data_IF_870617626694
#
_entry.id   IF_870617626694
#
_cell.length_a   1.000
_cell.length_b   1.000
_cell.length_c   1.000
_cell.angle_alpha   90.00
_cell.angle_beta   90.00
_cell.angle_gamma   90.00
#
_symmetry.space_group_name_H-M   'P 1'
#
loop_
_entity.id
_entity.type
_entity.pdbx_description
1 polymer ?
#
# COMPACT_ATOMS: atom_id res chain seq x y z
N UNK A 1 0.02 -15.59 11.27
CA UNK A 1 -0.54 -16.06 10.44
C UNK A 1 0.58 -16.69 9.41
N UNK A 2 0.60 -16.90 8.80
CA UNK A 2 1.75 -17.11 7.48
C UNK A 2 2.15 -16.38 6.37
N UNK A 3 1.44 -15.73 5.65
CA UNK A 3 1.55 -14.76 5.09
C UNK A 3 0.57 -13.76 5.10
N UNK A 4 0.35 -12.55 4.05
CA UNK A 4 -0.72 -11.87 3.64
C UNK A 4 -2.34 -12.27 3.49
N UNK A 5 -1.86 -13.13 2.68
CA UNK A 5 -3.37 -13.62 2.23
C UNK A 5 -4.04 -14.69 3.77
N UNK A 6 -3.08 -15.48 3.96
CA UNK A 6 -3.91 -16.47 5.26
C UNK A 6 -4.46 -15.09 5.86
N UNK A 7 -3.21 -13.58 6.14
CA UNK A 7 -4.22 -12.84 6.97
C UNK A 7 -5.24 -12.82 7.04
N UNK A 8 -5.55 -12.35 5.54
CA UNK A 8 -6.78 -11.69 5.02
C UNK A 8 -8.39 -12.45 5.67
N UNK A 9 -7.85 -13.81 5.24
CA UNK A 9 -8.89 -15.21 5.37
C UNK A 9 -9.14 -15.76 6.78
N UNK A 10 -7.91 -15.14 7.55
CA UNK A 10 -8.40 -15.52 9.33
C UNK A 10 -9.07 -14.37 9.59
N UNK A 11 -8.78 -13.02 9.40
CA UNK A 11 -9.52 -11.61 9.37
C UNK A 11 -11.02 -11.89 9.06
N UNK A 12 -11.20 -12.76 7.67
CA UNK A 12 -12.65 -12.61 7.05
C UNK A 12 -13.44 -13.82 8.61
N UNK A 13 -12.76 -14.69 8.53
CA UNK A 13 -13.41 -15.68 9.40
C UNK A 13 -13.94 -15.06 10.46
N UNK A 14 -12.75 -13.79 11.17
CA UNK A 14 -13.45 -13.29 12.38
C UNK A 14 -14.32 -12.70 12.60
N UNK A 15 -14.23 -11.65 11.16
CA UNK A 15 -15.64 -11.03 10.83
C UNK A 15 -16.83 -11.81 10.82
N UNK A 16 -16.86 -13.52 10.09
CA UNK A 16 -18.11 -13.89 9.91
C UNK A 16 -18.84 -14.57 11.69
N UNK A 17 -17.44 -14.93 12.55
CA UNK A 17 -18.18 -14.95 13.88
C UNK A 17 -18.04 -14.20 14.86
N UNK A 18 -17.79 -12.78 14.14
CA UNK A 18 -18.94 -11.63 14.89
C UNK A 18 -20.12 -11.52 14.70
N UNK A 19 -20.32 -11.30 13.08
CA UNK A 19 -21.11 -11.26 12.43
C UNK A 19 -22.64 -12.65 13.01
N UNK A 20 -22.26 -13.68 13.12
CA UNK A 20 -23.21 -14.10 13.85
C UNK A 20 -23.14 -14.14 15.29
N UNK A 21 -22.70 -13.51 15.56
CA UNK A 21 -22.57 -13.13 17.28
C UNK A 21 -23.84 -11.92 17.32
N UNK A 22 -23.95 -11.53 16.05
CA UNK A 22 -25.04 -10.08 16.19
C UNK A 22 -24.41 -8.69 15.83
N UNK A 23 -23.17 -8.74 15.86
CA UNK A 23 -22.03 -7.75 15.35
C UNK A 23 -22.55 -7.41 13.51
N UNK A 24 -22.47 -5.91 14.06
CA UNK A 24 -22.38 -4.93 12.09
C UNK A 24 -21.51 -4.88 12.08
N UNK A 25 -21.66 -4.61 10.64
CA UNK A 25 -19.87 -4.57 9.80
C UNK A 25 -19.80 -3.03 10.21
N UNK A 26 -20.42 -2.22 10.47
CA UNK A 26 -20.25 -0.49 11.16
C UNK A 26 -19.06 -0.69 12.46
N UNK A 27 -19.55 -1.40 13.05
CA UNK A 27 -18.60 -1.80 14.38
C UNK A 27 -17.27 -2.65 14.57
N UNK A 28 -17.24 -2.59 13.10
CA UNK A 28 -15.84 -3.31 13.41
C UNK A 28 -14.80 -2.22 12.07
N UNK A 29 -13.65 -2.01 12.89
CA UNK A 29 -12.31 -1.62 11.91
C UNK A 29 -11.32 -2.21 11.72
N UNK A 30 -10.14 -2.60 10.36
CA UNK A 30 -9.22 -2.95 10.44
C UNK A 30 -8.49 -1.94 10.20
N UNK A 31 -7.36 -1.55 10.83
CA UNK A 31 -6.47 -0.16 10.93
C UNK A 31 -5.14 -0.98 10.44
N UNK A 32 -4.29 -0.16 9.73
CA UNK A 32 -3.08 -0.34 9.30
C UNK A 32 -1.96 1.13 9.43
N UNK A 33 -1.04 0.59 9.32
CA UNK A 33 -0.17 1.46 9.14
C UNK A 33 0.17 2.27 7.90
N UNK A 34 0.70 1.28 6.86
CA UNK A 34 0.43 2.00 5.49
C UNK A 34 -0.80 1.00 4.50
N UNK A 35 -1.28 1.98 3.61
CA UNK A 35 -2.33 1.60 2.73
C UNK A 35 -2.20 0.16 2.10
N UNK A 36 -1.18 0.00 1.48
CA UNK A 36 -0.60 -1.27 1.16
C UNK A 36 -0.68 -2.40 1.69
N UNK A 37 -0.33 -2.40 3.26
CA UNK A 37 -0.81 -3.62 4.19
C UNK A 37 -2.27 -4.02 4.17
N UNK A 38 -3.25 -3.43 3.47
CA UNK A 38 -4.59 -3.91 3.91
C UNK A 38 -4.88 -4.66 2.06
N UNK A 39 -3.77 -3.99 1.30
CA UNK A 39 -4.70 -4.98 -0.11
C UNK A 39 -4.84 -6.13 -0.23
N UNK A 40 -4.52 -6.92 0.41
CA UNK A 40 -5.15 -8.42 0.10
C UNK A 40 -5.65 -8.95 0.67
N UNK A 41 -6.32 -7.98 1.43
CA UNK A 41 -7.99 -7.93 2.58
C UNK A 41 -9.23 -7.16 1.22
N UNK A 42 -8.23 -6.47 1.12
CA UNK A 42 -9.47 -5.24 -0.16
C UNK A 42 -9.80 -6.16 -0.90
N UNK A 43 -9.04 -6.89 -1.97
CA UNK A 43 -9.43 -7.69 -3.02
C UNK A 43 -10.14 -8.88 -2.17
N UNK A 44 -9.90 -9.75 -0.96
CA UNK A 44 -10.74 -10.74 -0.43
C UNK A 44 -11.97 -10.55 -0.23
N UNK A 45 -12.52 -9.05 0.32
CA UNK A 45 -13.34 -8.74 0.46
C UNK A 45 -14.42 -8.71 -0.19
N UNK A 46 -13.88 -7.69 -2.01
CA UNK A 46 -14.49 -7.49 -2.56
C UNK A 46 -14.53 -8.50 -3.59
N UNK A 47 -14.03 -9.85 -3.59
CA UNK A 47 -14.24 -11.28 -4.00
C UNK A 47 -15.46 -11.61 -3.11
N UNK A 48 -14.96 -11.15 -1.69
CA UNK A 48 -16.68 -12.39 -1.20
C UNK A 48 -17.94 -10.95 -1.36
N UNK A 49 -17.68 -10.19 -1.99
CA UNK A 49 -19.01 -9.03 -1.96
C UNK A 49 -19.16 -8.45 -0.50
N UNK A 50 -18.35 -8.57 0.43
CA UNK A 50 -18.54 -7.80 1.88
C UNK A 50 -18.19 -6.27 1.78
N UNK A 51 -18.91 -5.32 1.96
CA UNK A 51 -19.10 -3.89 2.21
C UNK A 51 -17.85 -3.22 3.13
N UNK A 52 -17.24 -2.68 2.30
CA UNK A 52 -16.15 -1.74 3.24
C UNK A 52 -15.71 -0.32 2.57
N UNK A 53 -15.92 0.57 3.55
CA UNK A 53 -15.40 1.76 3.32
C UNK A 53 -13.76 2.08 3.56
N UNK A 54 -12.84 2.57 2.80
CA UNK A 54 -11.57 3.22 3.51
C UNK A 54 -11.89 4.79 4.17
N UNK A 55 -11.61 5.39 4.91
CA UNK A 55 -11.73 6.64 6.05
C UNK A 55 -11.13 7.51 5.29
N UNK A 56 -9.72 7.33 3.94
CA UNK A 56 -9.10 7.97 3.66
C UNK A 56 -10.10 9.12 2.47
N UNK A 57 -11.31 8.01 1.93
CA UNK A 57 -12.37 8.27 0.69
C UNK A 57 -11.57 7.84 -0.95
N UNK A 58 -10.27 7.97 -0.63
CA UNK A 58 -9.66 7.44 -1.81
C UNK A 58 -8.57 6.24 -1.60
N UNK A 59 -8.91 5.12 -2.40
CA UNK A 59 -7.80 3.76 -2.35
C UNK A 59 -6.64 4.61 -2.70
N UNK A 60 -5.36 2.94 -2.24
CA UNK A 60 -3.78 3.89 -2.36
C UNK A 60 -3.46 4.16 -3.73
N UNK A 61 -4.16 3.31 -4.92
CA UNK A 61 -3.93 3.34 -6.07
C UNK A 61 -4.50 4.49 -7.16
N UNK A 62 -5.76 4.78 -6.51
CA UNK A 62 -6.33 5.89 -7.12
C UNK A 62 -6.07 7.52 -6.80
N UNK A 63 -4.49 7.74 -5.75
CA UNK A 63 -4.33 8.56 -5.41
C UNK A 63 -3.70 9.13 -6.33
N UNK A 64 -3.77 10.49 -6.48
CA UNK A 64 -2.47 11.51 -7.64
C UNK A 64 -1.37 11.17 -7.98
N UNK A 65 -0.52 11.36 -6.79
CA UNK A 65 0.63 10.50 -7.16
C UNK A 65 0.83 9.39 -7.31
N UNK A 66 0.59 8.66 -6.90
CA UNK A 66 0.30 7.11 -6.91
C UNK A 66 -0.01 6.80 -8.97
N UNK A 67 -0.40 7.66 -8.87
CA UNK A 67 -1.35 7.38 -10.40
C UNK A 67 -0.24 7.80 -11.61
N UNK A 68 0.39 8.95 -11.03
CA UNK A 68 1.35 9.88 -11.63
C UNK A 68 2.84 9.13 -11.94
N UNK A 69 3.18 8.45 -11.10
CA UNK A 69 4.22 7.52 -11.06
C UNK A 69 4.18 6.26 -11.78
N UNK A 70 2.38 5.42 -11.28
CA UNK A 70 2.47 4.55 -12.00
C UNK A 70 2.57 4.89 -13.57
N UNK A 71 1.86 5.77 -14.07
CA UNK A 71 1.51 6.54 -15.69
C UNK A 71 3.30 6.54 -16.06
N UNK A 72 4.49 7.26 -15.37
CA UNK A 72 5.98 6.93 -15.61
C UNK A 72 6.08 5.53 -16.70
N UNK A 73 5.93 4.84 -15.29
CA UNK A 73 6.28 2.92 -15.34
C UNK A 73 5.68 2.35 -16.57
N UNK A 74 4.25 3.07 -16.51
CA UNK A 74 3.38 2.54 -17.70
C UNK A 74 4.23 2.68 -18.81
N UNK A 75 4.48 3.96 -19.66
CA UNK A 75 5.38 4.36 -20.33
C UNK A 75 6.24 3.97 -20.47
N UNK A 76 7.41 3.65 -20.13
CA UNK A 76 8.44 3.18 -19.60
C UNK A 76 8.13 1.83 -20.21
N UNK A 77 7.25 0.39 -20.07
CA UNK A 77 6.51 -0.60 -20.33
C UNK A 77 5.98 -0.67 -21.91
N UNK A 78 5.26 0.17 -22.35
CA UNK A 78 4.47 0.70 -23.41
C UNK A 78 4.51 1.90 -23.70
N UNK A 79 5.54 2.82 -25.04
CA UNK A 79 5.56 3.76 -24.92
C UNK A 79 4.91 4.40 -26.10
N UNK A 80 3.86 3.51 -26.16
CA UNK A 80 2.39 3.57 -27.14
C UNK A 80 1.69 4.16 -26.28
N UNK A 81 1.88 4.07 -24.75
CA UNK A 81 0.28 4.69 -24.06
C UNK A 81 0.60 6.21 -23.95
N UNK A 82 -0.29 6.65 -25.13
CA UNK A 82 -0.74 8.17 -25.09
C UNK A 82 -0.72 8.58 -23.79
N UNK A 83 -2.48 7.92 -22.76
CA UNK A 83 -2.56 8.55 -22.17
C UNK A 83 -2.05 8.53 -20.63
N UNK A 84 -0.93 7.59 -20.53
CA UNK A 84 0.25 7.31 -19.33
C UNK A 84 0.88 8.84 -19.69
N UNK A 85 1.91 9.12 -21.25
CA UNK A 85 2.48 9.82 -21.62
C UNK A 85 1.83 11.22 -21.16
N UNK A 86 0.78 11.76 -21.26
CA UNK A 86 -0.35 13.11 -21.19
C UNK A 86 -0.47 13.52 -19.53
N UNK A 87 -0.99 12.38 -18.88
CA UNK A 87 -0.82 12.07 -17.44
C UNK A 87 0.62 12.83 -16.81
N UNK A 88 1.83 12.39 -17.16
CA UNK A 88 2.46 13.16 -16.25
C UNK A 88 3.59 14.31 -16.95
N UNK A 89 3.58 14.23 -18.30
CA UNK A 89 3.47 15.22 -18.98
C UNK A 89 3.05 16.47 -18.90
N UNK A 90 2.01 16.55 -18.48
CA UNK A 90 0.50 17.79 -17.87
C UNK A 90 1.12 18.46 -16.47
N UNK A 91 1.84 17.27 -15.65
CA UNK A 91 2.25 18.05 -14.32
C UNK A 91 3.60 19.35 -15.16
N UNK A 92 3.96 19.55 -15.51
CA UNK A 92 5.29 20.10 -16.43
C UNK A 92 4.42 21.97 -16.61
N UNK A 93 4.82 22.61 -16.22
CA UNK A 93 4.24 24.15 -16.20
C UNK A 93 3.73 24.53 -17.85
N UNK A 94 2.75 24.76 -17.97
CA UNK A 94 2.23 25.12 -19.55
C UNK A 94 2.33 24.23 -20.42
N UNK A 95 2.22 22.59 -19.99
CA UNK A 95 1.95 21.42 -20.76
C UNK A 95 0.90 21.04 -20.37
N UNK A 96 -0.45 21.56 -21.50
CA UNK A 96 -1.89 20.89 -21.60
C UNK A 96 -1.45 19.37 -22.30
N UNK A 97 -2.26 18.58 -22.41
CA UNK A 97 -3.05 17.34 -22.77
C UNK A 97 -2.82 17.79 -24.42
N UNK A 98 -3.40 18.90 -25.23
CA UNK A 98 -2.83 18.98 -26.82
C UNK A 98 -1.28 19.31 -26.99
N UNK A 99 -0.50 19.97 -25.99
CA UNK A 99 1.13 20.29 -26.06
C UNK A 99 1.50 18.79 -25.95
N UNK A 100 1.38 18.15 -25.10
CA UNK A 100 1.66 16.67 -24.89
C UNK A 100 1.28 15.87 -25.53
N UNK A 101 0.41 15.53 -26.56
CA UNK A 101 0.09 14.81 -27.33
C UNK A 101 1.36 15.08 -28.26
N UNK A 102 1.14 16.85 -28.91
CA UNK A 102 2.00 17.31 -30.26
C UNK A 102 3.88 17.10 -29.76
N UNK A 103 4.38 17.27 -28.65
CA UNK A 103 5.41 16.79 -28.03
C UNK A 103 6.10 15.10 -27.79
N UNK A 104 4.94 14.32 -28.03
CA UNK A 104 5.15 12.68 -27.85
C UNK A 104 5.26 12.79 -29.41
N UNK A 105 4.16 13.18 -30.59
CA UNK A 105 4.50 13.11 -31.89
C UNK A 105 5.81 12.94 -32.46
N UNK A 106 5.99 14.31 -32.37
CA UNK A 106 7.43 15.50 -32.53
C UNK A 106 8.60 14.14 -32.30
N UNK A 107 8.43 13.63 -30.62
CA UNK A 107 9.44 12.72 -30.42
C UNK A 107 9.34 11.56 -30.92
N UNK A 108 8.49 10.81 -31.35
CA UNK A 108 8.46 9.62 -32.09
C UNK A 108 8.83 9.84 -33.61
N UNK A 109 8.83 10.79 -33.89
CA UNK A 109 9.13 11.09 -35.58
C UNK A 109 10.42 11.14 -35.42
N UNK A 110 11.21 12.11 -34.35
CA UNK A 110 12.80 12.10 -33.96
C UNK A 110 13.30 10.51 -33.72
N UNK A 111 12.30 10.06 -33.34
CA UNK A 111 13.33 8.74 -32.77
C UNK A 111 13.50 7.96 -34.28
N UNK A 112 12.43 7.60 -34.91
CA UNK A 112 12.17 7.00 -35.83
C UNK A 112 13.30 7.77 -37.28
N UNK A 113 13.53 8.90 -37.31
CA UNK A 113 14.21 9.88 -38.23
C UNK A 113 15.85 9.31 -37.80
N UNK A 114 16.05 9.32 -36.59
CA UNK A 114 17.21 9.19 -35.83
C UNK A 114 17.45 7.93 -35.77
N UNK A 115 16.66 7.06 -35.58
CA UNK A 115 16.87 5.27 -35.24
C UNK A 115 17.62 4.99 -34.11
N UNK A 116 16.49 6.10 -33.19
CA UNK A 116 17.06 6.13 -31.72
C UNK A 116 15.91 5.94 -30.52
N UNK A 117 16.24 5.61 -29.15
CA UNK A 117 14.84 4.98 -28.55
C UNK A 117 14.22 6.12 -27.70
N UNK A 118 13.05 6.33 -27.42
CA UNK A 118 12.15 7.76 -27.98
C UNK A 118 12.25 8.19 -26.92
N UNK A 119 12.98 7.84 -25.66
CA UNK A 119 13.51 8.22 -23.97
C UNK A 119 14.63 9.61 -24.68
N UNK A 120 15.34 8.96 -25.45
CA UNK A 120 16.47 9.47 -26.05
C UNK A 120 16.31 10.83 -26.97
N UNK A 121 15.01 10.26 -27.66
CA UNK A 121 14.81 11.27 -28.43
C UNK A 121 14.02 12.85 -27.71
N UNK A 122 13.53 12.31 -26.20
CA UNK A 122 12.84 13.34 -25.50
C UNK A 122 14.25 14.75 -25.12
N UNK A 123 15.53 14.40 -25.22
CA UNK A 123 17.11 15.39 -24.96
C UNK A 123 17.22 15.57 -26.52
N UNK A 124 16.59 15.37 -27.73
CA UNK A 124 17.16 16.20 -28.59
C UNK A 124 16.51 17.40 -28.88
N UNK A 125 17.39 17.96 -29.73
CA UNK A 125 17.11 19.67 -29.56
C UNK A 125 16.02 19.69 -30.35
N UNK A 126 15.50 18.82 -31.20
CA UNK A 126 14.76 19.33 -32.48
C UNK A 126 13.37 19.63 -30.84
N UNK A 127 13.28 18.19 -30.26
CA UNK A 127 12.47 18.61 -29.24
C UNK A 127 12.21 19.46 -28.53
N UNK A 128 13.65 19.80 -27.76
CA UNK A 128 13.96 20.89 -26.42
C UNK A 128 13.33 22.21 -27.25
N UNK A 129 13.64 22.44 -28.18
CA UNK A 129 12.91 23.89 -28.74
C UNK A 129 11.64 24.25 -28.75
N UNK A 130 10.50 23.09 -28.08
CA UNK A 130 9.70 22.90 -28.77
C UNK A 130 9.05 23.07 -27.13
N UNK A 131 9.72 22.80 -26.34
CA UNK A 131 9.22 23.25 -25.07
C UNK A 131 9.03 24.51 -24.19
N UNK A 132 8.08 24.54 -23.38
CA UNK A 132 8.18 26.10 -23.17
C UNK A 132 8.69 26.21 -22.29
N UNK A 133 9.82 27.53 -22.04
CA UNK A 133 10.63 28.09 -21.36
C UNK A 133 10.62 27.91 -19.82
N UNK A 134 9.17 27.61 -19.14
CA UNK A 134 9.34 27.48 -18.13
C UNK A 134 9.24 26.10 -17.61
N UNK A 135 8.96 25.43 -18.62
CA UNK A 135 8.83 23.58 -18.60
C UNK A 135 10.61 23.23 -18.73
N UNK A 136 10.92 23.70 -19.33
CA UNK A 136 12.39 23.01 -19.89
C UNK A 136 13.30 22.29 -19.40
N UNK A 137 13.33 23.12 -17.78
CA UNK A 137 14.09 21.99 -16.67
C UNK A 137 13.79 20.77 -16.76
N UNK A 138 12.37 21.12 -15.63
CA UNK A 138 11.78 20.14 -15.43
C UNK A 138 11.80 18.79 -16.61
N UNK A 139 11.67 19.38 -17.76
CA UNK A 139 11.29 18.20 -19.22
C UNK A 139 12.47 17.62 -19.02
N UNK A 140 13.82 18.16 -19.07
CA UNK A 140 14.81 17.36 -18.91
C UNK A 140 15.53 16.50 -17.67
N UNK A 141 14.79 16.81 -17.03
CA UNK A 141 15.02 16.16 -15.60
C UNK A 141 14.22 14.88 -15.34
N UNK A 142 12.81 14.98 -15.94
CA UNK A 142 11.80 13.80 -16.49
C UNK A 142 12.50 12.96 -17.64
N UNK A 143 12.81 13.50 -18.72
CA UNK A 143 13.33 12.96 -19.90
C UNK A 143 14.65 12.12 -19.37
N UNK A 144 15.38 12.70 -18.68
CA UNK A 144 16.47 11.48 -18.30
C UNK A 144 15.95 10.36 -17.19
N UNK A 145 15.45 10.97 -16.35
CA UNK A 145 14.77 9.92 -15.35
C UNK A 145 13.87 8.93 -15.72
N UNK A 146 13.23 9.36 -17.03
CA UNK A 146 12.55 7.98 -17.90
C UNK A 146 13.51 7.60 -18.91
N UNK A 147 14.72 7.93 -19.05
CA UNK A 147 16.12 7.36 -19.34
C UNK A 147 16.53 5.98 -19.12
N UNK A 148 16.77 6.43 -17.68
CA UNK A 148 17.19 5.54 -16.38
C UNK A 148 16.46 4.75 -15.99
N UNK A 149 14.93 4.85 -16.11
CA UNK A 149 14.36 4.37 -15.16
C UNK A 149 13.75 3.00 -16.57
N UNK A 150 14.20 3.38 -18.05
CA UNK A 150 13.97 2.08 -18.89
C UNK A 150 15.08 1.24 -18.89
N UNK A 151 16.40 1.49 -18.73
CA UNK A 151 17.43 0.79 -18.88
C UNK A 151 17.37 0.25 -17.60
N UNK A 152 17.05 0.84 -16.62
CA UNK A 152 16.47 -0.63 -15.53
C UNK A 152 16.01 -1.43 -15.56
N UNK A 153 14.55 -1.09 -16.23
CA UNK A 153 13.28 -1.99 -16.42
C UNK A 153 13.94 -3.70 -17.08
N UNK A 154 15.14 -3.17 -17.78
CA UNK A 154 15.74 -4.43 -18.67
C UNK A 154 16.43 -5.03 -17.89
N UNK A 155 16.82 -5.01 -16.87
CA UNK A 155 17.86 -5.60 -16.34
C UNK A 155 17.43 -5.42 -14.67
N UNK A 156 17.08 -5.03 -13.86
CA UNK A 156 16.91 -4.49 -12.79
C UNK A 156 15.53 -5.20 -11.81
N UNK A 157 15.22 -5.37 -10.87
CA UNK A 157 14.13 -5.91 -10.10
C UNK A 157 13.17 -4.79 -10.05
N UNK A 158 11.56 -4.62 -10.38
CA UNK A 158 10.44 -3.77 -10.11
C UNK A 158 10.59 -2.68 -8.94
N UNK A 159 11.22 -3.63 -8.15
CA UNK A 159 11.59 -2.40 -6.17
C UNK A 159 13.04 -1.39 -7.61
N UNK A 160 13.23 -1.61 -7.98
CA UNK A 160 14.77 -0.58 -7.95
C UNK A 160 14.15 0.03 -9.65
N UNK A 161 13.14 -0.43 -10.22
CA UNK A 161 13.01 0.25 -11.23
C UNK A 161 12.24 1.75 -10.63
N UNK A 162 11.24 1.34 -9.88
CA UNK A 162 9.94 2.18 -9.26
C UNK A 162 11.15 3.31 -7.97
N UNK A 163 12.14 2.48 -7.71
CA UNK A 163 12.79 3.54 -6.37
C UNK A 163 13.13 4.53 -7.45
N UNK A 164 13.73 4.49 -8.36
CA UNK A 164 14.41 5.27 -9.51
C UNK A 164 13.49 6.04 -10.21
N UNK A 165 12.54 5.98 -10.44
CA UNK A 165 11.25 6.50 -11.14
C UNK A 165 11.11 7.62 -9.41
N UNK A 166 10.76 7.30 -8.55
CA UNK A 166 10.25 7.88 -6.95
C UNK A 166 11.72 9.11 -7.02
N UNK A 167 12.76 9.03 -6.93
CA UNK A 167 14.27 9.48 -6.62
C UNK A 167 14.55 10.59 -8.21
N UNK A 168 14.04 10.27 -8.86
CA UNK A 168 14.11 11.19 -10.45
C UNK A 168 13.46 12.38 -10.31
N UNK A 169 13.34 13.54 -11.34
CA UNK A 169 12.87 14.18 -11.61
C UNK A 169 11.29 14.31 -10.18
N UNK A 170 10.09 12.97 -10.47
CA UNK A 170 9.36 13.28 -9.80
C UNK A 170 9.10 13.50 -8.38
N UNK A 171 10.60 13.42 -7.45
CA UNK A 171 10.99 13.97 -5.89
C UNK A 171 10.58 15.41 -5.85
N UNK A 172 11.38 15.83 -6.78
CA UNK A 172 11.47 17.69 -6.30
C UNK A 172 10.02 18.03 -6.50
N UNK A 173 9.09 17.68 -7.82
CA UNK A 173 8.08 17.74 -8.36
C UNK A 173 7.10 17.47 -6.98
N UNK A 174 7.22 16.49 -6.65
CA UNK A 174 6.28 15.74 -5.11
C UNK A 174 6.43 17.30 -3.85
N UNK A 175 7.75 16.89 -3.67
CA UNK A 175 7.99 18.24 -2.57
C UNK A 175 7.73 19.61 -2.92
N UNK A 176 7.79 20.15 -3.81
CA UNK A 176 7.51 21.53 -4.16
C UNK A 176 5.80 21.44 -4.85
N UNK A 177 4.87 20.69 -4.78
CA UNK A 177 4.01 20.69 -5.30
C UNK A 177 2.87 20.66 -4.35
N UNK A 178 3.58 20.10 -3.11
CA UNK A 178 2.65 19.07 -2.03
C UNK A 178 2.49 19.71 -0.39
N UNK A 179 2.31 20.29 0.14
CA UNK A 179 2.56 20.15 0.98
C UNK A 179 2.54 19.11 2.14
N UNK A 180 1.35 18.34 2.01
CA UNK A 180 1.75 17.08 2.38
C UNK A 180 2.61 15.93 2.38
N UNK A 181 3.71 16.24 1.35
CA UNK A 181 5.25 15.08 0.41
C UNK A 181 5.39 14.30 1.50
N UNK A 182 5.53 14.47 2.67
CA UNK A 182 5.93 13.03 3.25
C UNK A 182 5.02 11.72 3.31
N UNK A 183 3.72 12.56 3.85
CA UNK A 183 3.01 11.21 3.65
C UNK A 183 2.76 10.70 2.27
N UNK A 184 3.08 11.56 1.13
CA UNK A 184 2.72 11.09 -0.30
C UNK A 184 4.08 10.41 -0.32
N UNK A 185 5.08 10.65 0.02
CA UNK A 185 6.76 10.31 0.02
C UNK A 185 6.80 8.44 0.30
N UNK A 186 5.63 8.57 1.61
CA UNK A 186 5.48 7.06 2.44
C UNK A 186 4.85 6.27 1.67
N UNK A 187 3.58 6.88 1.03
CA UNK A 187 2.89 6.29 0.02
C UNK A 187 3.66 5.20 -1.21
N UNK A 188 4.22 6.37 -1.91
CA UNK A 188 5.19 5.86 -3.17
C UNK A 188 6.49 4.76 -2.49
N UNK A 189 7.01 5.15 -1.43
CA UNK A 189 7.70 3.78 -1.03
C UNK A 189 6.92 2.66 -0.23
N UNK A 190 5.90 2.44 -0.35
CA UNK A 190 5.15 1.79 -0.18
C UNK A 190 4.85 0.86 -1.68
N UNK A 191 4.57 1.56 -2.84
CA UNK A 191 5.21 0.98 -4.13
C UNK A 191 6.00 0.54 -4.24
N UNK A 192 7.38 0.59 -3.30
CA UNK A 192 8.49 -0.14 -3.59
C UNK A 192 8.65 -1.20 -3.05
N UNK A 193 7.95 -1.23 -1.60
CA UNK A 193 7.32 -2.49 -1.03
C UNK A 193 6.27 -3.20 -1.88
N UNK A 194 6.05 -2.90 -2.59
CA UNK A 194 5.09 -3.54 -3.64
C UNK A 194 5.35 -3.93 -4.31
N UNK A 195 6.36 -3.62 -5.50
CA UNK A 195 7.21 -3.78 -6.46
C UNK A 195 8.08 -5.11 -6.21
N UNK A 196 8.27 -5.12 -4.93
CA UNK A 196 9.66 -6.27 -4.67
C UNK A 196 8.93 -7.60 -4.53
N UNK A 197 7.18 -8.01 -4.46
CA UNK A 197 6.63 -8.81 -4.59
C UNK A 197 6.90 -9.19 -5.69
N UNK A 198 7.03 -9.36 -7.00
CA UNK A 198 7.12 -9.02 -8.72
C UNK A 198 8.31 -9.36 -8.95
N UNK A 199 8.29 -10.28 -10.08
CA UNK A 199 9.77 -10.45 -10.90
C UNK A 199 10.08 -9.90 -11.51
N UNK A 200 8.81 -8.94 -12.19
CA UNK A 200 8.44 -8.14 -13.68
C UNK A 200 7.97 -7.17 -13.74
N UNK A 201 8.66 -5.41 -14.00
CA UNK A 201 7.61 -4.72 -14.05
C UNK A 201 6.22 -4.73 -14.78
N UNK A 202 6.23 -4.99 -15.85
CA UNK A 202 4.82 -5.29 -16.50
C UNK A 202 4.14 -6.52 -15.95
N UNK A 203 4.32 -7.29 -15.17
CA UNK A 203 3.27 -8.35 -14.02
C UNK A 203 2.80 -7.13 -12.67
N UNK A 204 3.78 -6.62 -11.84
CA UNK A 204 3.65 -5.55 -11.55
C UNK A 204 1.84 -4.43 -11.73
N UNK A 205 2.44 -3.84 -12.93
CA UNK A 205 1.63 -3.17 -13.52
C UNK A 205 0.30 -3.78 -14.37
N UNK A 206 0.27 -4.89 -14.39
CA UNK A 206 -0.63 -5.80 -14.76
C UNK A 206 -1.79 -6.13 -13.60
N UNK A 207 -0.80 -6.65 -12.45
CA UNK A 207 -1.80 -6.66 -10.80
C UNK A 207 -2.44 -4.85 -10.08
N UNK A 208 -1.62 -4.23 -10.19
CA UNK A 208 -1.79 -2.72 -10.29
C UNK A 208 -3.39 -2.06 -10.86
N UNK A 209 -3.50 -2.66 -12.41
CA UNK A 209 -4.61 -2.18 -13.30
C UNK A 209 -5.54 -3.21 -12.77
N UNK A 210 -5.57 -4.80 -12.25
CA UNK A 210 -6.25 -5.63 -12.22
C UNK A 210 -6.74 -5.29 -10.48
N UNK A 211 -6.02 -4.97 -9.32
CA UNK A 211 -6.38 -3.88 -8.28
C UNK A 211 -7.24 -2.89 -8.35
N UNK A 212 -7.06 -1.80 -9.33
CA UNK A 212 -7.86 -0.31 -9.40
C UNK A 212 -8.92 -1.02 -10.22
N UNK A 213 -9.10 -1.91 -10.95
CA UNK A 213 -10.51 -2.51 -11.44
C UNK A 213 -11.51 -3.39 -10.86
N UNK A 214 -10.62 -4.78 -10.29
CA UNK A 214 -12.18 -5.21 -9.18
C UNK A 214 -12.51 -4.71 -8.20
N UNK A 215 -11.54 -3.49 -7.70
CA UNK A 215 -11.87 -2.77 -6.71
C UNK A 215 -13.22 -2.07 -7.42
N UNK A 216 -13.99 -1.99 -8.46
CA UNK A 216 -14.98 -1.60 -8.82
C UNK A 216 -16.26 -1.49 -7.95
N UNK A 217 -16.30 -0.01 -7.75
CA UNK A 217 -17.64 0.43 -7.55
C UNK A 217 -18.37 -0.33 -6.91
N UNK A 218 -18.77 -0.96 -5.94
CA UNK A 218 -19.45 -1.05 -4.92
C UNK A 218 -19.62 0.42 -4.06
N UNK A 219 -20.53 1.03 -4.65
CA UNK A 219 -21.12 1.97 -4.07
C UNK A 219 -21.79 1.42 -2.64
N UNK A 220 -21.05 1.88 -1.55
CA UNK A 220 -21.84 1.76 -0.22
C UNK A 220 -23.08 3.02 -0.32
N UNK A 221 -24.12 2.06 -0.07
CA UNK A 221 -25.26 2.74 -0.16
C UNK A 221 -25.17 3.52 1.15
N UNK A 222 -26.08 4.78 1.53
CA UNK A 222 -26.09 5.57 2.13
C UNK A 222 -27.29 5.31 2.96
N UNK A 223 -26.68 4.48 4.32
CA UNK A 223 -27.16 4.03 5.59
C UNK A 223 -27.12 2.42 5.37
N UNK A 224 -26.06 2.03 4.06
CA UNK A 224 -25.86 0.32 4.23
C UNK A 224 -24.52 0.48 5.57
N UNK A 225 -24.25 -0.85 6.25
CA UNK A 225 -23.27 -1.63 7.23
C UNK A 225 -22.26 -1.97 6.61
N UNK A 226 -21.27 -1.29 6.62
CA UNK A 226 -19.98 -1.51 5.68
C UNK A 226 -18.95 -1.36 6.95
N UNK A 227 -17.61 -2.50 6.92
CA UNK A 227 -16.71 -2.21 7.70
C UNK A 227 -15.62 -0.88 7.41
N UNK A 228 -14.78 -0.67 8.56
CA UNK A 228 -13.85 0.34 8.04
C UNK A 228 -12.99 -0.08 8.09
N UNK A 229 -11.99 0.85 7.02
CA UNK A 229 -10.62 0.37 6.64
C UNK A 229 -9.81 1.69 6.72
N UNK A 230 -8.81 1.55 7.68
CA UNK A 230 -8.59 2.61 8.11
C UNK A 230 -6.73 2.72 7.95
N UNK A 231 -5.60 3.96 8.09
CA UNK A 231 -4.98 4.28 8.37
C UNK A 231 -4.58 4.29 9.86
N UNK A 232 -4.02 3.89 10.59
CA UNK A 232 -3.78 4.36 12.12
C UNK A 232 -4.18 5.48 11.98
N UNK A 233 -3.00 6.60 11.42
CA UNK A 233 -3.61 7.85 11.46
C UNK A 233 -4.60 8.68 11.19
N UNK A 234 -5.76 8.48 10.39
CA UNK A 234 -7.09 8.70 10.33
C UNK A 234 -7.71 7.87 11.01
N UNK A 235 -7.37 6.93 11.97
CA UNK A 235 -8.14 6.36 13.20
C UNK A 235 -8.57 7.41 14.35
N UNK A 236 -7.06 8.44 14.46
CA UNK A 236 -7.80 9.43 16.02
C UNK A 236 -9.15 9.98 16.32
N UNK A 237 -9.24 9.99 17.15
CA UNK A 237 -10.38 10.03 17.52
C UNK A 237 -12.12 9.13 17.28
N UNK A 238 -11.13 8.15 16.54
CA UNK A 238 -12.72 7.32 16.50
C UNK A 238 -12.50 6.38 17.19
N UNK A 239 -13.36 5.22 17.40
CA UNK A 239 -13.58 4.05 18.49
C UNK A 239 -14.51 3.43 17.75
N UNK A 240 -13.94 1.87 18.09
CA UNK A 240 -15.13 0.75 17.31
C UNK A 240 -15.00 -0.29 18.58
N UNK A 241 -16.36 -0.70 18.42
CA UNK A 241 -16.30 -1.98 19.51
C UNK A 241 -15.09 -3.33 18.95
N UNK A 242 -14.97 -3.36 17.93
CA UNK A 242 -14.05 -4.17 17.40
C UNK A 242 -13.14 -3.54 16.51
N UNK A 243 -11.76 -3.69 16.47
CA UNK A 243 -10.85 -3.96 15.67
C UNK A 243 -10.07 -4.47 15.89
N UNK A 244 -9.46 -5.03 14.50
CA UNK A 244 -8.23 -5.25 14.16
C UNK A 244 -6.72 -4.41 13.31
N UNK A 245 -5.69 -4.68 13.87
CA UNK A 245 -4.31 -4.11 13.45
C UNK A 245 -3.86 -5.11 13.19
N UNK A 246 -3.73 -4.98 11.67
CA UNK A 246 -2.71 -6.05 10.66
C UNK A 246 -0.89 -5.47 10.07
N UNK A 247 -0.42 -6.36 10.15
CA UNK A 247 0.70 -6.02 9.40
C UNK A 247 1.48 -5.78 10.38
N UNK A 248 1.48 -6.55 11.99
CA UNK A 248 2.18 -6.16 12.88
C UNK A 248 3.81 -7.39 12.85
N UNK A 249 4.69 -6.64 11.54
CA UNK A 249 6.06 -7.25 11.69
C UNK A 249 7.12 -5.98 11.95
N UNK A 250 7.99 -6.35 12.16
CA UNK A 250 9.40 -5.47 12.01
C UNK A 250 9.58 -5.06 10.78
N UNK A 251 9.86 -3.79 10.14
CA UNK A 251 10.21 -3.25 8.34
C UNK A 251 8.64 -3.28 7.81
N UNK A 252 7.03 -3.84 8.66
CA UNK A 252 5.88 -3.23 8.67
C UNK A 252 5.53 -2.50 9.23
N UNK A 253 5.35 -2.38 10.44
CA UNK A 253 4.80 -1.78 11.77
C UNK A 253 5.49 -2.74 13.38
N UNK A 254 6.79 -1.36 13.35
CA UNK A 254 7.12 -0.40 12.73
C UNK A 254 7.86 -0.51 11.66
N UNK A 255 7.47 0.63 11.10
CA UNK A 255 8.04 0.34 9.52
C UNK A 255 10.00 0.70 8.97
N UNK A 256 10.88 0.26 8.17
CA UNK A 256 11.84 -0.07 8.29
C UNK A 256 12.87 0.80 8.65
N UNK A 257 12.63 2.17 8.38
CA UNK A 257 13.23 3.48 8.74
C UNK A 257 13.02 3.79 9.80
N UNK A 258 12.00 3.71 10.59
CA UNK A 258 12.21 3.78 11.76
C UNK A 258 12.72 2.70 12.80
N UNK A 259 13.26 1.50 12.36
CA UNK A 259 13.93 0.57 13.06
C UNK A 259 15.76 1.17 12.39
N UNK A 260 16.04 1.38 11.37
CA UNK A 260 17.13 1.61 10.71
C UNK A 260 17.50 3.28 11.54
N UNK A 261 17.27 3.61 12.16
CA UNK A 261 17.23 5.04 12.55
C UNK A 261 16.95 5.96 11.73
N UNK A 262 16.67 5.77 10.67
CA UNK A 262 16.17 7.12 9.75
C UNK A 262 15.02 7.65 9.74
N UNK A 263 14.21 7.29 11.15
CA UNK A 263 13.01 7.64 11.38
C UNK A 263 12.42 7.55 12.47
N UNK A 264 11.60 7.89 13.21
CA UNK A 264 11.53 7.79 14.95
C UNK A 264 10.61 6.58 15.16
N UNK A 265 11.13 5.68 15.94
CA UNK A 265 10.51 4.72 16.27
C UNK A 265 9.52 5.20 17.45
N UNK A 266 9.91 6.38 18.35
CA UNK A 266 8.96 6.15 19.51
C UNK A 266 7.81 6.67 18.82
N UNK A 267 7.35 7.55 17.69
CA UNK A 267 6.36 8.08 16.99
C UNK A 267 5.55 6.76 16.33
N UNK A 268 6.62 5.69 15.88
CA UNK A 268 5.21 4.40 15.31
C UNK A 268 5.27 3.95 17.03
N UNK A 269 5.77 3.72 18.10
CA UNK A 269 5.14 3.71 18.99
C UNK A 269 4.10 4.04 19.87
N UNK A 270 3.73 5.27 19.35
CA UNK A 270 2.61 6.56 19.67
C UNK A 270 1.51 6.03 18.95
N UNK A 271 1.74 5.68 17.65
CA UNK A 271 0.77 5.24 16.78
C UNK A 271 0.05 3.51 16.71
N UNK A 272 1.06 2.67 17.79
CA UNK A 272 0.56 1.32 17.89
C UNK A 272 -0.03 1.81 19.22
N UNK A 273 0.09 2.55 20.34
CA UNK A 273 -0.87 3.18 21.31
C UNK A 273 -1.70 3.53 20.79
N UNK A 274 -2.16 4.52 20.11
CA UNK A 274 -3.38 5.11 19.53
C UNK A 274 -4.13 3.80 18.41
N UNK A 275 -3.58 3.32 17.94
CA UNK A 275 -4.13 2.11 16.88
C UNK A 275 -5.03 0.87 18.22
N UNK A 276 -4.08 0.64 19.20
CA UNK A 276 -5.07 -0.06 20.31
C UNK A 276 -6.05 0.48 21.16
N UNK A 277 -5.86 1.87 21.05
CA UNK A 277 -6.92 2.18 21.86
C UNK A 277 -8.38 2.67 21.43
N UNK A 278 -8.31 2.24 20.09
CA UNK A 278 -9.25 2.51 19.44
C UNK A 278 -10.25 1.23 20.11
N UNK A 279 -10.17 0.40 20.18
CA UNK A 279 -10.79 -0.89 20.51
C UNK A 279 -11.60 -0.51 22.00
N UNK A 280 -13.01 -0.87 21.76
CA UNK A 280 -13.95 -0.76 23.13
C UNK A 280 -13.86 -2.31 24.09
N UNK A 281 -14.11 -2.91 22.82
CA UNK A 281 -14.46 -4.10 23.42
C UNK A 281 -13.55 -5.45 23.03
N UNK A 282 -13.01 -5.46 22.12
CA UNK A 282 -12.29 -6.37 21.54
C UNK A 282 -10.85 -5.88 20.67
N UNK A 283 -9.86 -6.46 20.51
CA UNK A 283 -8.76 -6.06 19.87
C UNK A 283 -7.78 -7.03 19.70
N UNK A 284 -8.07 -7.14 18.22
CA UNK A 284 -7.36 -8.63 17.52
C UNK A 284 -5.93 -7.77 16.65
N UNK A 285 -4.67 -8.34 17.17
CA UNK A 285 -3.35 -7.82 16.53
C UNK A 285 -2.51 -8.95 15.98
N UNK A 286 -2.64 -8.67 14.47
CA UNK A 286 -2.61 -9.66 13.45
C UNK A 286 -0.69 -9.43 12.84
N UNK A 287 0.15 -10.69 13.13
CA UNK A 287 1.24 -10.00 11.74
C UNK A 287 1.22 -11.30 11.11
N UNK A 288 1.92 -11.26 9.64
CA UNK A 288 2.43 -12.28 9.10
C UNK A 288 3.85 -12.62 9.08
N UNK A 289 3.57 -14.31 9.16
CA UNK A 289 5.24 -14.46 9.23
C UNK A 289 6.31 -14.50 8.18
N UNK A 290 5.45 -14.87 6.98
CA UNK A 290 6.18 -14.79 5.69
C UNK A 290 5.70 -13.50 4.92
N UNK A 291 6.22 -13.00 3.60
CA UNK A 291 6.42 -11.64 3.06
C UNK A 291 7.16 -12.10 1.38
N UNK A 292 6.22 -12.08 0.52
CA UNK A 292 7.29 -12.17 -0.66
C UNK A 292 8.07 -10.61 -0.94
N UNK A 293 8.96 -11.20 -1.29
CA UNK A 293 10.30 -10.07 -1.21
C UNK A 293 11.03 -10.48 -2.57
N UNK A 294 11.15 -9.38 -3.87
CA UNK A 294 11.54 -10.05 -5.27
C UNK A 294 11.48 -11.82 -5.71
N UNK A 295 9.98 -12.21 -5.63
CA UNK A 295 9.86 -13.27 -5.72
C UNK A 295 10.31 -14.41 -4.55
N UNK A 296 11.22 -14.01 -3.63
CA UNK A 296 11.55 -14.95 -2.80
C UNK A 296 10.85 -14.62 -1.42
N UNK A 297 10.32 -16.13 -0.60
CA UNK A 297 9.83 -15.93 0.66
C UNK A 297 11.09 -15.29 1.41
N UNK A 298 10.74 -14.61 2.36
CA UNK A 298 11.21 -13.83 3.81
C UNK A 298 10.48 -14.19 4.68
N UNK A 299 11.03 -14.48 6.02
CA UNK A 299 10.42 -14.62 7.11
C UNK A 299 10.38 -13.22 7.64
N UNK A 300 9.04 -13.19 7.94
CA UNK A 300 9.33 -11.28 9.00
C UNK A 300 9.05 -12.01 10.56
N UNK A 301 9.72 -10.84 10.98
CA UNK A 301 9.90 -10.77 12.62
C UNK A 301 8.78 -10.32 13.50
N UNK A 302 7.75 -11.07 14.10
CA UNK A 302 7.44 -10.04 15.35
C UNK A 302 7.68 -8.94 15.59
N UNK A 303 6.58 -7.75 15.40
CA UNK A 303 6.48 -6.64 15.74
C UNK A 303 7.07 -6.36 17.25
N UNK A 304 8.48 -5.63 17.69
CA UNK A 304 8.93 -5.68 18.57
C UNK A 304 7.95 -5.11 19.98
N UNK A 305 6.85 -4.48 19.18
CA UNK A 305 5.67 -3.58 19.97
C UNK A 305 4.68 -5.09 20.94
N UNK A 306 4.66 -5.96 19.89
CA UNK A 306 4.17 -7.03 20.15
C UNK A 306 4.56 -7.89 21.43
N UNK A 307 6.10 -8.00 21.33
CA UNK A 307 7.23 -8.46 22.77
C UNK A 307 7.14 -7.37 24.06
N UNK A 308 6.67 -6.62 23.99
CA UNK A 308 6.54 -5.46 24.73
C UNK A 308 5.68 -5.98 25.54
N UNK A 309 4.47 -6.47 25.51
CA UNK A 309 2.74 -6.68 25.61
C UNK A 309 3.05 -7.53 27.04
N UNK A 310 2.40 -7.55 28.13
CA UNK A 310 3.10 -8.60 28.89
C UNK A 310 1.90 -9.79 28.45
N UNK A 311 2.43 -11.10 28.96
CA UNK A 311 1.89 -12.33 27.94
C UNK A 311 0.86 -12.75 28.86
N UNK A 312 0.42 -12.28 30.31
CA UNK A 312 -0.82 -12.42 31.17
C UNK A 312 -1.80 -11.83 30.51
N UNK A 313 -2.13 -10.59 29.72
CA UNK A 313 -2.57 -9.69 28.66
C UNK A 313 -3.41 -10.45 27.58
N UNK A 314 -2.90 -10.90 27.04
CA UNK A 314 -3.77 -11.43 25.65
C UNK A 314 -3.84 -12.77 25.85
N UNK A 315 -4.51 -13.52 24.65
CA UNK A 315 -4.67 -15.07 23.98
C UNK A 315 -3.71 -14.76 22.60
N UNK A 316 -2.86 -16.65 22.30
CA UNK A 316 -2.51 -16.42 21.44
C UNK A 316 -2.83 -17.46 19.94
N UNK A 317 -3.49 -16.90 19.39
CA UNK A 317 -4.08 -17.98 18.54
C UNK A 317 -2.83 -18.08 17.03
N UNK A 318 -2.47 -19.09 16.85
CA UNK A 318 -1.83 -20.28 15.76
C UNK A 318 -2.45 -20.42 14.74
N UNK A 319 -2.36 -19.58 13.49
CA UNK A 319 -3.10 -19.80 12.11
C UNK A 319 -2.09 -20.76 11.32
N UNK A 320 -2.53 -22.23 11.49
CA UNK A 320 -1.92 -23.10 10.62
C UNK A 320 -2.68 -23.60 9.46
N UNK A 321 -1.76 -24.07 8.55
CA UNK A 321 -2.13 -24.55 7.21
C UNK A 321 -3.03 -25.31 7.12
N UNK A 322 -4.15 -26.18 7.13
CA UNK A 322 -4.86 -27.05 6.94
C UNK A 322 -5.58 -26.62 5.26
N UNK A 323 -4.79 -27.63 4.37
CA UNK A 323 -5.15 -27.84 2.96
C UNK A 323 -6.29 -26.85 1.79
N UNK A 324 -5.65 -26.40 0.95
CA UNK A 324 -6.88 -25.42 0.43
C UNK A 324 -7.32 -26.72 0.08
N UNK A 325 -8.55 -27.11 0.26
CA UNK A 325 -9.77 -28.17 -0.53
C UNK A 325 -10.94 -28.56 0.88
N UNK A 326 -11.66 -27.96 1.22
CA UNK A 326 -13.03 -28.58 1.44
C UNK A 326 -12.72 -28.97 3.05
N UNK A 327 -13.70 -28.27 3.94
CA UNK A 327 -14.49 -28.44 5.22
C UNK A 327 -13.74 -27.59 6.49
N UNK A 328 -14.34 -27.00 6.86
CA UNK A 328 -14.20 -26.62 8.66
C UNK A 328 -12.77 -26.15 9.25
N UNK A 329 -12.56 -24.91 9.33
CA UNK A 329 -11.04 -24.47 9.70
C UNK A 329 -11.69 -24.68 11.27
N UNK A 330 -10.58 -25.92 11.66
CA UNK A 330 -10.69 -25.84 13.79
C UNK A 330 -9.18 -25.09 13.44
N UNK A 331 -9.84 -23.86 14.25
CA UNK A 331 -8.19 -23.21 14.67
C UNK A 331 -8.05 -23.57 16.46
N UNK A 332 -6.95 -24.15 16.42
CA UNK A 332 -6.60 -24.68 17.44
C UNK A 332 -5.86 -23.56 18.12
N UNK A 333 -6.28 -23.71 19.35
CA UNK A 333 -6.06 -22.96 20.67
C UNK A 333 -5.09 -23.43 21.10
N UNK A 334 -3.78 -22.99 21.32
CA UNK A 334 -2.81 -23.83 22.02
C UNK A 334 -2.80 -23.10 23.28
N UNK A 335 -3.42 -23.47 24.53
CA UNK A 335 -3.59 -23.11 26.03
C UNK A 335 -2.32 -23.61 26.71
N UNK A 336 -1.67 -22.58 26.80
CA UNK A 336 -0.61 -23.45 27.68
C UNK A 336 -0.94 -23.83 28.97
N UNK A 337 -1.44 -24.77 29.18
CA UNK A 337 -2.19 -25.53 30.74
C UNK A 337 -1.18 -25.64 31.38
N UNK A 338 -0.93 -24.31 32.35
CA UNK A 338 0.08 -24.29 33.44
C UNK A 338 0.27 -22.49 33.70
N UNK A 339 -1.55 -22.22 34.64
CA UNK A 339 -1.23 -22.02 35.86
C UNK A 339 -2.94 -21.95 36.70
N UNK A 340 -2.54 -21.92 37.80
CA UNK A 340 -3.92 -22.63 38.83
C UNK A 340 -4.80 -21.81 38.63
N UNK A 341 -6.15 -22.57 38.44
CA UNK A 341 -7.19 -22.26 39.28
C UNK A 341 -6.99 -21.09 40.50
N UNK A 342 -7.29 -19.58 40.60
CA UNK A 342 -8.07 -18.76 40.84
C UNK A 342 -8.67 -17.63 40.86
N UNK A 343 -9.99 -17.45 40.79
CA UNK A 343 -10.77 -16.29 40.74
C UNK A 343 -11.48 -15.23 39.71
N UNK A 344 -13.13 -16.03 40.22
CA UNK A 344 -13.72 -15.12 39.42
C UNK A 344 -13.92 -13.92 39.97
N UNK A 345 -14.31 -12.76 39.13
CA UNK A 345 -14.69 -11.58 39.78
C UNK A 345 -13.74 -10.49 39.82
N UNK A 346 -13.14 -9.73 39.09
CA UNK A 346 -13.14 -8.58 39.45
C UNK A 346 -13.44 -7.48 38.03
N UNK A 347 -13.85 -6.47 37.62
CA UNK A 347 -14.60 -5.68 36.90
C UNK A 347 -12.78 -4.75 36.31
N UNK A 348 -12.86 -4.85 35.00
CA UNK A 348 -12.14 -3.49 34.33
C UNK A 348 -12.19 -2.32 35.18
N UNK A 349 -11.06 -1.48 36.08
CA UNK A 349 -10.83 -0.52 36.33
C UNK A 349 -9.68 0.25 35.37
N UNK A 350 -10.29 1.53 34.87
CA UNK A 350 -9.85 2.59 33.87
C UNK A 350 -8.40 2.88 34.54
N UNK A 351 -7.78 3.04 33.76
CA UNK A 351 -6.38 3.27 34.24
C UNK A 351 -6.61 4.99 33.03
N UNK A 352 -6.51 5.97 34.13
CA UNK A 352 -6.51 7.32 33.22
C UNK A 352 -4.75 7.78 32.94
#
# INVERSE_FOLDING_TARGET
TIDTYQQANFILSKIEQLLDNGTSYNEIAILYRAHYHAMELQIELSRRDIPFVITSGLRFFEQAHVKDLVAQLRFVVNPKDVTAFQRFACLLPKIGEKTASKLLSLSERVSNEKKINIFKAFTEIDVLNKIPKDAKEDWVGLAETLQSVHQLATTAIPSKVVDEAINGWYHEYLHTTYENWPRREEDLESLVDFASKYENLAEMLTQLILLSSESGDRVVRPGESCLRLSTIHQSKGLEYPHVFIIGLADGLFPNKRAIDGEGDLEEERRLFYVASTRAETSLHLIYPMLSSQNGTQIRLMQSRFLKELPQTGYEIYNVHSQNAFGQGSDYRTTKWDNFGKSRRNQGFRKFY
#
